data_IF_138415169912
#
_entry.id   IF_138415169912
#
_cell.length_a   1.000
_cell.length_b   1.000
_cell.length_c   1.000
_cell.angle_alpha   90.00
_cell.angle_beta   90.00
_cell.angle_gamma   90.00
#
_symmetry.space_group_name_H-M   'P 1'
#
loop_
_entity.id
_entity.type
_entity.pdbx_description
1 polymer ?
#
# COMPACT_ATOMS: atom_id res chain seq x y z
N UNK A 1 -20.02 2.11 46.53
CA UNK A 1 -19.08 1.59 46.94
C UNK A 1 -18.29 2.26 45.28
N UNK A 2 -17.62 3.20 45.38
CA UNK A 2 -16.56 3.77 44.38
C UNK A 2 -15.22 2.81 43.71
N UNK A 3 -15.00 2.23 42.55
CA UNK A 3 -14.94 1.08 41.64
C UNK A 3 -12.95 2.00 42.07
N UNK A 4 -11.64 1.50 42.51
CA UNK A 4 -10.95 1.98 42.53
C UNK A 4 -10.07 1.78 41.38
N UNK A 5 -10.53 2.97 40.47
CA UNK A 5 -9.52 2.69 38.79
C UNK A 5 -7.95 2.47 38.48
N UNK A 6 -7.33 3.04 39.25
CA UNK A 6 -6.22 2.42 39.56
C UNK A 6 -5.86 1.14 39.84
N UNK A 7 -6.01 0.31 41.19
CA UNK A 7 -6.20 -0.96 41.51
C UNK A 7 -6.66 -2.01 40.18
N UNK A 8 -7.98 -1.26 39.60
CA UNK A 8 -8.53 -1.88 37.80
C UNK A 8 -7.51 -1.90 36.98
N UNK A 9 -6.50 -1.29 37.09
CA UNK A 9 -5.97 -0.65 35.63
C UNK A 9 -4.51 -1.07 36.24
N UNK A 10 -3.99 -1.66 36.91
CA UNK A 10 -3.04 -2.31 37.24
C UNK A 10 -3.21 -3.59 37.54
N UNK A 11 -4.23 -4.39 37.90
CA UNK A 11 -4.77 -5.82 37.65
C UNK A 11 -4.84 -6.13 35.84
N UNK A 12 -5.32 -4.87 34.91
CA UNK A 12 -5.52 -5.32 33.85
C UNK A 12 -4.13 -5.35 33.11
N UNK A 13 -2.93 -4.42 33.09
CA UNK A 13 -1.95 -4.24 33.04
C UNK A 13 -0.69 -5.67 33.25
N UNK A 14 -0.91 -5.99 34.50
CA UNK A 14 -0.35 -7.42 34.78
C UNK A 14 -0.78 -8.47 34.09
N UNK A 15 -2.28 -8.59 33.53
CA UNK A 15 -2.98 -9.64 32.42
C UNK A 15 -2.74 -9.15 31.21
N UNK A 16 -2.44 -8.34 30.80
CA UNK A 16 -1.43 -7.96 29.42
C UNK A 16 -0.05 -8.21 29.70
N UNK A 17 0.91 -7.96 30.77
CA UNK A 17 2.15 -8.47 30.60
C UNK A 17 2.36 -9.90 30.43
N UNK A 18 1.60 -10.89 31.41
CA UNK A 18 1.57 -12.01 31.49
C UNK A 18 1.34 -12.82 30.38
N UNK A 19 0.26 -12.67 29.39
CA UNK A 19 -0.56 -13.05 28.10
C UNK A 19 0.16 -12.64 27.05
N UNK A 20 1.10 -12.02 27.47
CA UNK A 20 1.75 -11.14 26.19
C UNK A 20 2.49 -12.63 25.51
N UNK A 21 3.03 -12.93 24.07
CA UNK A 21 3.73 -14.01 23.42
C UNK A 21 4.71 -13.40 23.58
N UNK A 22 5.69 -14.13 22.82
CA UNK A 22 7.58 -13.80 22.64
C UNK A 22 7.34 -13.00 21.86
N UNK A 23 6.67 -12.94 20.66
CA UNK A 23 6.41 -11.41 19.78
C UNK A 23 5.49 -10.65 19.72
N UNK A 24 5.25 -10.15 20.96
CA UNK A 24 5.17 -8.89 21.47
C UNK A 24 3.37 -8.94 21.21
N UNK A 25 2.74 -10.08 20.79
CA UNK A 25 1.06 -10.43 20.65
C UNK A 25 0.36 -10.80 22.15
N UNK A 26 -0.88 -9.41 21.82
CA UNK A 26 -1.68 -10.27 22.82
C UNK A 26 -2.58 -11.53 22.49
N UNK A 27 -2.90 -12.67 22.73
CA UNK A 27 -3.81 -13.55 22.20
C UNK A 27 -5.28 -13.62 22.62
N UNK A 28 -6.41 -13.12 21.31
CA UNK A 28 -7.60 -13.19 21.89
C UNK A 28 -8.35 -13.94 23.00
N UNK A 29 -7.38 -15.38 22.71
CA UNK A 29 -7.97 -16.91 23.33
C UNK A 29 -6.74 -16.85 24.62
N UNK A 30 -6.55 -17.21 25.79
CA UNK A 30 -5.71 -17.67 27.11
C UNK A 30 -5.08 -18.60 26.36
N UNK A 31 -3.71 -19.08 26.10
CA UNK A 31 -3.26 -20.27 26.50
C UNK A 31 -3.71 -21.53 26.63
N UNK A 32 -3.90 -22.35 25.87
CA UNK A 32 -4.77 -23.35 26.47
C UNK A 32 -6.14 -23.73 25.76
N UNK A 33 -6.71 -22.73 24.72
CA UNK A 33 -8.29 -22.65 23.84
C UNK A 33 -7.72 -22.91 22.80
N UNK A 34 -8.00 -24.05 21.82
CA UNK A 34 -7.58 -24.07 20.23
C UNK A 34 -8.15 -22.94 19.81
N UNK A 35 -7.23 -22.85 18.77
CA UNK A 35 -7.58 -20.89 17.98
C UNK A 35 -7.01 -20.10 18.12
N UNK A 36 -5.85 -19.77 18.89
CA UNK A 36 -5.34 -18.70 19.50
C UNK A 36 -4.72 -17.56 18.11
N UNK A 37 -5.81 -16.85 17.19
CA UNK A 37 -5.44 -15.90 16.17
C UNK A 37 -4.73 -14.82 17.07
N UNK A 38 -4.15 -14.44 15.95
CA UNK A 38 -2.82 -13.37 16.53
C UNK A 38 -3.49 -12.60 16.53
N UNK A 39 -3.51 -11.24 17.08
CA UNK A 39 -4.56 -10.18 17.84
C UNK A 39 -4.06 -8.71 16.33
N UNK A 40 -5.51 -8.40 16.52
CA UNK A 40 -5.56 -7.10 15.50
C UNK A 40 -4.96 -6.29 16.14
N UNK A 41 -4.25 -4.97 15.30
CA UNK A 41 -3.47 -4.16 15.62
C UNK A 41 -4.35 -2.94 16.90
N UNK A 42 -5.34 -3.21 16.60
CA UNK A 42 -6.36 -2.41 17.63
C UNK A 42 -6.27 -3.26 19.08
N UNK A 43 -6.00 -4.31 19.04
CA UNK A 43 -6.08 -4.98 20.61
C UNK A 43 -4.29 -4.73 21.09
N UNK A 44 -3.52 -4.98 20.19
CA UNK A 44 -1.92 -4.82 20.52
C UNK A 44 -1.95 -2.92 21.09
N UNK A 45 -2.80 -1.80 20.73
CA UNK A 45 -2.67 -0.45 20.90
C UNK A 45 -3.52 -0.55 22.32
N UNK A 46 -4.58 -1.34 22.40
CA UNK A 46 -5.06 -1.46 23.85
C UNK A 46 -4.48 -2.24 24.68
N UNK A 47 -3.81 -3.11 24.64
CA UNK A 47 -2.77 -3.50 25.54
C UNK A 47 -1.68 -2.47 26.02
N UNK A 48 -0.59 -1.48 24.95
CA UNK A 48 0.24 -1.04 25.16
C UNK A 48 -0.43 0.42 25.84
N UNK A 49 -1.72 0.72 26.00
CA UNK A 49 -2.16 1.47 25.90
C UNK A 49 -2.46 0.93 27.88
N UNK A 50 -2.90 0.50 28.36
CA UNK A 50 -2.98 -0.17 29.43
C UNK A 50 -1.96 -0.52 30.35
N UNK A 51 -0.90 -0.63 29.65
CA UNK A 51 0.72 -0.94 30.32
C UNK A 51 1.23 0.52 30.43
N UNK A 52 1.33 1.42 29.50
CA UNK A 52 1.41 2.99 29.48
C UNK A 52 0.44 3.61 31.04
N UNK A 53 -0.54 3.42 31.24
CA UNK A 53 -1.45 4.16 32.39
C UNK A 53 -1.08 3.51 33.45
N UNK A 54 -1.04 2.16 33.89
CA UNK A 54 -0.61 1.29 35.02
C UNK A 54 1.03 1.78 34.88
N UNK A 55 1.94 1.88 34.23
CA UNK A 55 3.32 2.26 34.37
C UNK A 55 3.46 3.79 34.96
N UNK A 56 2.68 4.81 34.35
CA UNK A 56 2.46 5.98 34.68
C UNK A 56 1.65 6.63 35.72
N UNK A 57 0.88 5.46 36.74
CA UNK A 57 0.60 5.78 38.05
C UNK A 57 1.76 5.42 38.59
N UNK A 58 2.32 4.09 38.83
CA UNK A 58 3.40 3.64 39.45
C UNK A 58 4.35 4.94 39.50
N UNK A 59 4.70 5.44 38.44
CA UNK A 59 5.96 6.09 38.99
C UNK A 59 5.30 7.71 39.27
N UNK A 60 4.18 7.55 39.21
CA UNK A 60 3.30 9.05 40.23
C UNK A 60 3.28 8.70 41.16
N UNK A 61 3.12 7.10 41.64
CA UNK A 61 3.36 7.16 43.28
C UNK A 61 4.66 7.28 43.76
N UNK A 62 6.03 6.09 43.08
CA UNK A 62 7.14 6.73 43.17
C UNK A 62 7.18 7.66 43.33
N UNK A 63 7.04 9.25 42.67
CA UNK A 63 7.16 10.04 42.47
C UNK A 63 6.31 11.10 44.27
N UNK A 64 5.08 10.61 44.26
CA UNK A 64 4.51 10.91 45.22
C UNK A 64 5.46 10.38 46.82
N UNK A 65 5.59 9.11 46.97
CA UNK A 65 6.53 8.52 48.13
C UNK A 65 8.09 9.14 47.95
N UNK A 66 8.31 9.47 46.69
CA UNK A 66 10.47 10.01 46.53
C UNK A 66 10.24 12.04 47.14
N UNK A 67 9.10 12.67 47.16
CA UNK A 67 8.86 13.80 47.88
C UNK A 67 8.52 13.92 49.11
N UNK A 68 8.85 12.86 49.95
CA UNK A 68 9.28 12.48 51.49
C UNK A 68 10.99 12.05 51.80
N UNK A 69 11.55 11.75 50.83
CA UNK A 69 12.56 11.34 51.25
C UNK A 69 13.63 12.46 49.65
N UNK A 70 14.58 13.36 49.94
CA UNK A 70 14.68 14.25 49.35
C UNK A 70 16.13 13.39 49.41
N UNK A 71 16.98 12.42 48.48
CA UNK A 71 18.16 12.21 48.21
C UNK A 71 18.13 11.78 46.91
N UNK A 72 19.34 11.91 46.09
CA UNK A 72 19.95 10.55 45.29
C UNK A 72 19.74 9.58 44.77
N UNK A 73 19.24 9.52 43.11
CA UNK A 73 19.59 8.91 42.14
C UNK A 73 18.70 8.56 41.20
N UNK A 74 18.18 9.77 40.24
CA UNK A 74 17.91 9.63 39.05
C UNK A 74 18.31 8.66 38.18
N UNK A 75 18.05 7.39 38.80
CA UNK A 75 18.12 6.43 37.18
C UNK A 75 17.31 6.78 36.10
N UNK A 76 17.99 7.32 34.99
CA UNK A 76 17.73 7.64 33.54
C UNK A 76 17.30 6.25 32.89
N UNK A 77 17.08 5.15 33.58
CA UNK A 77 17.22 3.77 32.70
C UNK A 77 15.75 3.58 32.93
N UNK A 78 14.92 3.78 33.13
CA UNK A 78 13.09 3.41 33.10
C UNK A 78 12.28 4.40 32.26
N UNK A 79 12.63 4.44 30.99
CA UNK A 79 11.94 4.79 30.24
C UNK A 79 10.55 3.94 29.76
N UNK A 80 9.82 4.15 29.16
CA UNK A 80 8.60 3.19 28.45
C UNK A 80 9.21 1.61 27.17
N UNK A 81 10.02 2.77 26.92
CA UNK A 81 11.33 1.77 25.54
C UNK A 81 11.85 0.73 25.89
N UNK A 82 12.55 1.18 27.37
CA UNK A 82 13.11 0.49 28.10
C UNK A 82 12.74 -1.27 28.41
N UNK A 83 11.29 -1.09 28.63
CA UNK A 83 10.37 -2.64 28.88
C UNK A 83 10.78 -3.23 27.62
N UNK A 84 10.84 -4.18 27.49
CA UNK A 84 11.41 -5.54 26.29
C UNK A 84 9.64 -5.95 25.66
N UNK A 85 8.80 -5.70 26.54
CA UNK A 85 7.63 -5.97 26.30
C UNK A 85 6.68 -4.61 25.23
N UNK A 86 7.10 -3.52 25.83
CA UNK A 86 6.51 -2.50 25.08
C UNK A 86 7.65 -2.26 24.08
N UNK A 87 8.54 -2.46 23.85
CA UNK A 87 9.38 -2.60 22.79
C UNK A 87 8.87 -3.51 21.65
N UNK A 88 8.86 -4.75 21.24
CA UNK A 88 7.82 -5.57 20.70
C UNK A 88 6.61 -5.36 20.42
N UNK A 89 5.72 -4.70 21.02
CA UNK A 89 4.11 -4.13 20.70
C UNK A 89 4.32 -3.05 19.97
N UNK A 90 5.87 -2.22 20.21
CA UNK A 90 5.36 -1.11 19.51
C UNK A 90 6.24 -1.63 17.93
N UNK A 91 7.38 -2.39 18.23
CA UNK A 91 7.86 -2.65 16.82
C UNK A 91 6.78 -3.50 15.78
N UNK A 92 6.29 -4.17 16.44
CA UNK A 92 4.82 -4.58 15.73
C UNK A 92 3.51 -4.10 15.48
N UNK A 93 3.78 -3.20 16.07
CA UNK A 93 2.56 -1.91 15.29
C UNK A 93 2.71 -1.11 14.17
N UNK A 94 3.61 -1.45 13.49
CA UNK A 94 3.99 -0.51 12.70
C UNK A 94 4.49 0.81 13.53
N UNK A 95 5.46 1.63 12.35
CA UNK A 95 5.45 2.64 12.19
C UNK A 95 4.61 3.16 11.92
N UNK A 96 4.14 4.79 12.81
CA UNK A 96 3.25 5.62 12.00
C UNK A 96 3.51 7.01 12.17
N UNK A 97 3.73 7.17 11.29
CA UNK A 97 4.28 8.70 10.70
C UNK A 97 2.85 9.26 9.90
N UNK A 98 2.50 10.51 11.32
CA UNK A 98 1.69 11.71 11.34
C UNK A 98 1.99 12.93 10.80
N UNK A 99 2.02 13.27 9.73
CA UNK A 99 2.25 14.45 8.79
C UNK A 99 1.83 15.58 9.31
N UNK A 100 1.87 16.92 9.98
CA UNK A 100 1.16 17.57 10.26
C UNK A 100 1.54 18.62 9.82
N UNK A 101 0.49 19.26 9.16
CA UNK A 101 0.88 20.40 8.03
C UNK A 101 0.35 20.40 6.49
N UNK A 102 0.59 21.30 6.01
CA UNK A 102 -0.28 21.13 4.64
C UNK A 102 0.91 21.02 3.44
N UNK A 103 2.11 20.91 3.68
CA UNK A 103 3.06 21.37 2.46
C UNK A 103 3.25 22.83 1.78
N UNK A 104 3.90 22.54 0.88
CA UNK A 104 4.81 21.29 0.07
C UNK A 104 5.73 21.11 1.15
N UNK A 105 6.01 19.27 1.22
CA UNK A 105 7.45 19.11 1.46
C UNK A 105 8.27 18.19 0.17
N UNK A 106 9.68 18.65 0.61
CA UNK A 106 10.11 17.97 -0.66
C UNK A 106 10.80 16.58 -0.07
N UNK A 107 10.29 15.62 -0.79
CA UNK A 107 10.77 14.23 -0.75
C UNK A 107 11.96 13.71 -1.80
N UNK A 108 12.68 13.14 -0.94
CA UNK A 108 13.66 12.44 -2.00
C UNK A 108 13.28 10.96 -2.23
N UNK A 109 14.05 10.55 -3.31
CA UNK A 109 14.08 8.87 -3.50
C UNK A 109 14.14 8.45 -1.82
N UNK A 110 12.81 7.42 -1.58
CA UNK A 110 12.92 7.06 -0.54
C UNK A 110 12.60 5.62 -0.33
N UNK A 111 13.24 4.66 0.36
CA UNK A 111 13.44 2.94 0.29
C UNK A 111 12.72 3.09 1.67
N UNK A 112 11.49 2.15 1.56
CA UNK A 112 10.45 1.58 2.65
C UNK A 112 10.70 -0.06 2.55
N UNK A 113 11.63 -0.47 3.93
CA UNK A 113 12.14 -2.02 4.15
C UNK A 113 11.14 -2.82 5.42
N UNK A 114 9.92 -1.88 5.36
CA UNK A 114 9.28 -2.54 7.03
C UNK A 114 7.88 -2.32 6.60
N UNK A 115 7.20 -2.56 7.81
CA UNK A 115 5.56 -2.07 7.45
C UNK A 115 5.55 -0.77 8.26
N UNK A 116 5.10 0.30 7.34
CA UNK A 116 5.16 1.42 7.75
C UNK A 116 3.59 2.47 7.27
N UNK A 117 3.14 2.88 8.57
CA UNK A 117 2.08 3.84 7.88
C UNK A 117 2.14 5.22 8.05
N UNK A 118 2.19 5.61 6.88
CA UNK A 118 2.17 7.20 6.58
C UNK A 118 0.82 8.17 6.80
N UNK A 119 -0.05 8.99 7.55
CA UNK A 119 -1.09 9.23 7.35
C UNK A 119 -1.08 10.81 7.77
N UNK A 120 -2.04 11.55 7.12
CA UNK A 120 -2.48 13.43 7.52
C UNK A 120 -3.12 13.28 9.16
N UNK A 121 -2.23 14.18 9.11
CA UNK A 121 -2.78 14.65 10.37
C UNK A 121 -4.39 15.49 10.63
N UNK A 122 -4.81 15.63 11.68
CA UNK A 122 -6.68 16.01 11.44
C UNK A 122 -6.66 17.46 11.17
N UNK A 123 -7.26 17.72 10.33
CA UNK A 123 -7.51 19.19 9.31
C UNK A 123 -6.32 19.73 8.82
N UNK A 124 -5.28 18.58 8.25
CA UNK A 124 -4.39 18.70 7.55
C UNK A 124 -4.66 18.24 6.04
N UNK A 125 -3.79 18.15 4.94
CA UNK A 125 -3.83 17.91 3.91
C UNK A 125 -2.17 17.82 3.31
N UNK A 126 -1.65 16.90 3.68
CA UNK A 126 0.09 17.55 3.11
C UNK A 126 0.00 16.97 1.82
N UNK A 127 0.76 17.76 1.32
CA UNK A 127 1.08 17.33 -0.03
C UNK A 127 2.89 17.52 -0.56
N UNK A 128 3.09 16.30 -0.68
CA UNK A 128 4.63 15.23 -1.04
C UNK A 128 5.00 15.89 -2.57
N UNK A 129 5.79 16.68 -2.97
CA UNK A 129 6.65 17.38 -3.75
C UNK A 129 7.88 16.82 -3.95
N UNK A 130 8.05 15.88 -5.13
CA UNK A 130 8.99 15.20 -5.90
C UNK A 130 10.13 15.97 -5.90
N UNK A 131 11.19 15.71 -4.94
CA UNK A 131 12.91 16.39 -4.83
C UNK A 131 13.65 15.22 -5.53
N UNK A 132 14.87 15.97 -5.45
CA UNK A 132 15.94 15.64 -5.93
C UNK A 132 16.72 15.30 -4.73
N UNK A 133 17.40 13.75 -4.58
CA UNK A 133 17.68 13.60 -3.15
C UNK A 133 19.53 13.93 -3.27
N UNK A 134 20.17 13.42 -2.22
CA UNK A 134 21.22 13.18 -1.93
C UNK A 134 21.81 11.97 -1.70
N UNK A 135 22.83 11.35 -2.39
CA UNK A 135 23.73 10.12 -2.14
C UNK A 135 24.37 10.49 -0.69
N UNK A 136 24.42 9.35 -0.07
CA UNK A 136 25.49 8.74 1.23
C UNK A 136 26.45 9.94 1.15
N UNK A 137 27.09 10.23 0.02
CA UNK A 137 28.14 11.02 0.08
C UNK A 137 28.09 12.43 0.34
N UNK A 138 26.93 12.77 0.39
CA UNK A 138 25.79 14.03 0.22
C UNK A 138 25.71 14.81 -1.00
N UNK A 139 26.68 14.34 -2.35
CA UNK A 139 26.28 14.63 -3.53
C UNK A 139 25.04 15.05 -3.99
N UNK A 140 24.81 15.61 -4.83
CA UNK A 140 22.93 16.09 -5.35
C UNK A 140 22.92 14.54 -6.51
N UNK A 141 21.85 13.95 -6.20
CA UNK A 141 21.60 12.46 -7.26
C UNK A 141 21.18 13.40 -8.58
N UNK A 142 22.05 12.12 -9.88
CA UNK A 142 21.73 12.58 -10.71
C UNK A 142 20.68 11.26 -11.39
N UNK A 143 19.46 11.58 -11.94
CA UNK A 143 18.17 10.99 -11.86
C UNK A 143 18.80 10.41 -13.73
N UNK A 144 19.63 10.81 -14.60
CA UNK A 144 20.09 10.46 -16.05
C UNK A 144 20.93 9.66 -16.10
N UNK A 145 21.43 9.65 -15.06
CA UNK A 145 22.75 8.12 -14.66
C UNK A 145 22.44 7.20 -13.30
N UNK A 146 21.63 7.55 -12.89
CA UNK A 146 20.62 7.23 -11.76
C UNK A 146 19.39 6.87 -11.22
N UNK A 147 19.46 5.28 -11.33
CA UNK A 147 17.72 4.93 -11.38
C UNK A 147 16.56 4.83 -10.34
N UNK A 148 17.59 5.07 -8.86
CA UNK A 148 16.99 5.08 -7.87
C UNK A 148 16.47 6.40 -7.52
N UNK A 149 16.74 7.45 -7.94
CA UNK A 149 16.55 9.19 -7.99
C UNK A 149 15.63 9.20 -9.36
N UNK A 150 14.81 8.31 -10.00
CA UNK A 150 13.76 8.12 -11.05
C UNK A 150 12.39 8.12 -10.06
N UNK A 151 12.88 7.33 -8.51
CA UNK A 151 11.48 7.26 -7.74
C UNK A 151 11.27 7.83 -6.84
N UNK A 152 10.03 8.48 -6.34
CA UNK A 152 9.95 9.06 -5.35
C UNK A 152 9.77 8.62 -4.23
N UNK A 153 8.93 7.47 -4.38
CA UNK A 153 9.04 5.68 -3.12
C UNK A 153 9.02 4.75 -3.37
N UNK A 154 9.96 3.87 -2.80
CA UNK A 154 10.15 2.42 -3.31
C UNK A 154 9.66 1.75 -1.82
N UNK A 155 8.83 1.01 -2.09
CA UNK A 155 8.46 -0.47 -1.21
C UNK A 155 9.28 -1.27 -1.07
N UNK A 156 9.98 -2.26 -0.79
CA UNK A 156 10.87 -3.33 -1.16
C UNK A 156 10.63 -4.59 0.35
N UNK A 157 10.25 -4.27 1.10
CA UNK A 157 9.94 -5.09 1.78
C UNK A 157 8.76 -4.28 3.16
N UNK A 158 8.07 -5.09 3.61
CA UNK A 158 6.70 -5.05 4.23
C UNK A 158 5.44 -4.50 3.56
N UNK A 159 4.68 -3.73 4.14
CA UNK A 159 3.75 -3.01 4.33
C UNK A 159 3.30 -1.81 4.47
N UNK A 160 3.40 -0.80 3.04
CA UNK A 160 3.48 0.37 3.11
C UNK A 160 2.11 0.98 2.88
N UNK A 161 1.46 1.63 4.10
CA UNK A 161 -0.10 2.08 4.19
C UNK A 161 0.52 4.09 4.16
N UNK A 162 -0.63 4.42 2.90
CA UNK A 162 -0.63 6.13 2.67
C UNK A 162 -1.90 6.48 2.98
N UNK A 163 -2.25 7.06 3.99
CA UNK A 163 -3.83 7.71 4.20
C UNK A 163 -3.52 9.03 4.23
N UNK A 164 -4.72 10.00 3.08
CA UNK A 164 -5.03 11.26 2.98
C UNK A 164 -4.40 12.31 2.38
N UNK A 165 -2.95 11.30 2.00
CA UNK A 165 -1.70 12.24 1.69
C UNK A 165 -2.18 12.57 0.47
N UNK A 166 -1.54 13.86 -0.34
CA UNK A 166 -1.49 14.60 -1.35
C UNK A 166 0.27 13.65 -1.99
N UNK A 167 0.64 13.54 -3.52
CA UNK A 167 1.58 13.46 -4.30
C UNK A 167 1.50 14.72 -5.60
N UNK A 168 2.93 15.25 -5.77
CA UNK A 168 3.54 16.23 -6.62
C UNK A 168 4.13 15.24 -7.35
N UNK A 169 4.50 14.34 -8.34
CA UNK A 169 5.26 13.87 -9.31
C UNK A 169 5.76 14.50 -10.56
N UNK A 170 6.77 15.85 -10.43
CA UNK A 170 6.96 17.04 -10.89
C UNK A 170 8.88 16.44 -11.66
N UNK A 171 8.99 15.76 -11.88
CA UNK A 171 10.10 15.57 -12.32
C UNK A 171 10.64 16.39 -13.22
N UNK A 172 12.23 16.51 -13.25
CA UNK A 172 12.78 17.78 -13.86
C UNK A 172 12.84 17.00 -15.30
N UNK A 173 13.20 17.99 -16.68
CA UNK A 173 13.35 17.74 -17.47
C UNK A 173 14.86 17.04 -17.98
N UNK A 174 15.11 16.52 -18.62
CA UNK A 174 16.77 16.20 -18.84
C UNK A 174 16.52 15.92 -20.55
N UNK A 175 17.98 15.40 -20.92
CA UNK A 175 18.18 15.74 -22.14
C UNK A 175 18.05 14.18 -22.78
N UNK A 176 17.38 13.09 -22.26
CA UNK A 176 16.77 11.83 -22.64
C UNK A 176 15.46 11.54 -22.48
N UNK A 177 15.20 10.68 -22.61
CA UNK A 177 13.97 9.98 -22.27
C UNK A 177 14.01 9.04 -21.02
N UNK A 178 13.71 9.57 -19.93
CA UNK A 178 14.00 8.25 -18.72
C UNK A 178 12.79 7.53 -17.82
N UNK A 179 12.55 6.49 -17.76
CA UNK A 179 11.31 6.42 -17.09
C UNK A 179 11.46 7.06 -15.64
N UNK A 180 10.01 7.70 -15.36
CA UNK A 180 9.81 8.13 -13.85
C UNK A 180 8.86 7.19 -13.54
N UNK A 181 9.02 7.03 -12.22
CA UNK A 181 7.94 6.62 -10.98
C UNK A 181 7.87 6.99 -9.97
N UNK A 182 6.31 6.93 -9.57
CA UNK A 182 5.90 7.83 -8.32
C UNK A 182 6.06 7.06 -6.91
N UNK A 183 5.28 5.74 -6.99
CA UNK A 183 5.28 4.67 -6.21
C UNK A 183 5.85 3.57 -7.11
N UNK A 184 6.89 2.65 -6.37
CA UNK A 184 7.28 1.51 -6.25
C UNK A 184 7.31 0.54 -5.71
N UNK A 185 6.63 -0.93 -6.40
CA UNK A 185 6.58 -1.62 -5.51
C UNK A 185 7.54 -3.06 -5.58
N UNK A 186 8.83 -2.42 -5.39
CA UNK A 186 9.75 -4.27 -5.77
C UNK A 186 9.82 -5.23 -4.57
N UNK A 187 8.67 -5.35 -3.67
CA UNK A 187 8.61 -6.37 -2.84
C UNK A 187 7.49 -6.25 -1.57
N UNK A 188 6.80 -6.71 -0.89
CA UNK A 188 5.74 -6.37 0.10
C UNK A 188 4.45 -5.85 -0.55
N UNK A 189 4.20 -4.88 0.51
CA UNK A 189 2.61 -4.80 0.00
C UNK A 189 2.41 -3.57 -0.09
N UNK A 190 1.44 -2.57 -0.73
CA UNK A 190 1.03 -1.30 -0.91
C UNK A 190 -0.83 -1.07 -0.10
N UNK A 191 -0.68 -0.14 0.20
CA UNK A 191 -2.60 0.49 0.41
C UNK A 191 -2.33 1.80 0.71
N UNK A 192 -3.22 1.88 -0.23
CA UNK A 192 -3.04 3.55 -0.26
C UNK A 192 -4.77 4.09 -0.06
N UNK A 193 -5.48 4.73 0.73
CA UNK A 193 -6.46 5.13 1.17
C UNK A 193 -6.63 6.65 1.00
N UNK A 194 -7.27 7.47 0.37
CA UNK A 194 -8.01 8.73 0.32
C UNK A 194 -6.55 9.34 -0.08
N UNK A 195 -5.58 8.76 -1.15
CA UNK A 195 -4.41 9.39 -1.96
C UNK A 195 -4.97 10.20 -3.39
N UNK A 196 -4.08 11.34 -3.23
CA UNK A 196 -3.72 11.98 -5.00
C UNK A 196 -2.68 11.54 -5.22
N UNK A 197 -2.45 10.75 -6.20
CA UNK A 197 -1.34 11.04 -7.08
C UNK A 197 -1.52 11.45 -8.49
N UNK A 198 -0.44 12.89 -8.41
CA UNK A 198 -0.39 13.80 -9.69
C UNK A 198 0.63 13.98 -10.06
N UNK A 199 1.03 14.21 -11.86
CA UNK A 199 1.63 14.75 -12.99
C UNK A 199 1.26 15.47 -13.51
N UNK A 200 1.98 16.80 -13.54
CA UNK A 200 1.24 17.95 -14.65
C UNK A 200 2.68 17.84 -15.76
N UNK A 201 3.79 17.61 -15.28
CA UNK A 201 5.20 17.97 -16.54
C UNK A 201 4.68 17.11 -18.29
N UNK A 202 3.97 16.40 -17.80
CA UNK A 202 3.60 15.20 -18.77
C UNK A 202 4.85 14.29 -19.70
N UNK A 203 5.97 13.98 -18.02
CA UNK A 203 7.29 13.45 -18.13
C UNK A 203 7.07 11.79 -18.36
N UNK A 204 5.66 11.22 -18.51
CA UNK A 204 5.38 9.76 -18.83
C UNK A 204 5.85 9.14 -18.14
N UNK A 205 5.51 9.37 -16.30
CA UNK A 205 5.59 8.75 -15.05
C UNK A 205 4.99 7.53 -15.19
N UNK A 206 5.12 6.35 -14.36
CA UNK A 206 4.54 5.59 -13.81
C UNK A 206 3.58 5.91 -12.56
N UNK A 207 2.63 6.08 -12.42
CA UNK A 207 2.25 6.44 -11.11
C UNK A 207 2.19 5.17 -10.00
N UNK A 208 2.06 4.39 -10.48
CA UNK A 208 2.35 2.81 -10.06
C UNK A 208 3.05 2.04 -9.89
N UNK A 209 4.09 1.60 -9.89
CA UNK A 209 4.74 0.76 -10.38
C UNK A 209 5.24 -0.91 -9.51
N UNK A 210 4.28 -2.08 -9.91
CA UNK A 210 4.42 -3.24 -9.29
C UNK A 210 5.78 -4.20 -10.06
N UNK A 211 7.19 -4.36 -9.45
CA UNK A 211 7.74 -5.61 -10.06
C UNK A 211 7.82 -6.61 -9.64
N UNK A 212 7.11 -7.14 -8.09
CA UNK A 212 7.44 -8.07 -7.62
C UNK A 212 5.94 -8.61 -7.55
N UNK A 213 5.92 -10.19 -6.66
CA UNK A 213 4.80 -10.61 -5.83
C UNK A 213 4.42 -9.93 -4.57
N UNK A 214 3.08 -9.36 -4.44
CA UNK A 214 2.46 -8.81 -3.78
C UNK A 214 0.80 -8.22 -3.74
N UNK A 215 0.79 -7.58 -2.70
CA UNK A 215 -0.49 -7.44 -2.64
C UNK A 215 -0.78 -5.49 -2.61
N UNK A 216 -1.58 -5.25 -3.35
CA UNK A 216 -1.61 -3.53 -3.90
C UNK A 216 -3.52 -3.24 -3.90
N UNK A 217 -3.87 -2.37 -2.85
CA UNK A 217 -5.15 -1.81 -2.62
C UNK A 217 -5.06 -0.10 -2.80
N UNK A 218 -6.11 0.17 -3.50
CA UNK A 218 -6.06 1.37 -3.61
C UNK A 218 -7.60 1.77 -3.45
N UNK A 219 -7.99 2.54 -2.28
CA UNK A 219 -9.68 3.01 -1.97
C UNK A 219 -9.66 4.73 -2.11
N UNK A 220 -10.51 4.86 -2.57
CA UNK A 220 -11.01 6.58 -2.58
C UNK A 220 -9.99 7.06 -2.76
N UNK A 221 -9.34 6.97 -3.83
CA UNK A 221 -8.01 7.63 -4.49
C UNK A 221 -8.27 8.09 -5.83
N UNK A 222 -7.26 9.30 -6.07
CA UNK A 222 -7.27 10.12 -7.63
C UNK A 222 -5.60 9.53 -8.00
N UNK A 223 -5.65 9.41 -9.36
CA UNK A 223 -4.31 9.37 -9.57
C UNK A 223 -4.81 9.81 -11.40
N UNK A 224 -3.70 10.90 -11.73
CA UNK A 224 -4.00 11.78 -12.47
C UNK A 224 -2.23 12.54 -13.29
N UNK A 225 -2.35 12.41 -14.37
CA UNK A 225 -1.01 12.42 -15.52
C UNK A 225 -0.71 11.01 -15.79
N UNK A 226 0.51 11.46 -15.92
CA UNK A 226 1.87 10.20 -16.20
C UNK A 226 1.62 9.23 -17.56
N UNK A 227 1.87 8.85 -18.12
CA UNK A 227 1.90 7.18 -18.93
C UNK A 227 1.10 6.01 -18.27
N UNK A 228 0.61 5.58 -17.20
CA UNK A 228 0.12 4.53 -16.80
C UNK A 228 -0.47 4.94 -15.06
N UNK A 229 -1.59 4.66 -15.22
CA UNK A 229 -1.71 4.55 -13.60
C UNK A 229 -1.28 3.59 -12.80
N UNK A 230 -1.79 2.20 -13.06
CA UNK A 230 -0.76 1.18 -12.55
C UNK A 230 0.10 0.81 -13.68
N UNK A 231 1.52 0.37 -13.52
CA UNK A 231 2.05 -0.56 -14.75
C UNK A 231 2.59 -1.84 -13.25
N UNK A 232 2.48 -3.29 -14.45
CA UNK A 232 2.76 -4.25 -13.71
C UNK A 232 3.81 -4.88 -14.39
N UNK A 233 4.91 -5.33 -13.85
CA UNK A 233 5.79 -6.20 -14.38
C UNK A 233 4.79 -7.80 -13.95
N UNK A 234 4.65 -8.53 -14.72
CA UNK A 234 3.85 -9.60 -14.20
C UNK A 234 5.29 -11.05 -13.62
N UNK A 235 5.23 -10.86 -12.43
CA UNK A 235 6.01 -11.91 -11.53
C UNK A 235 5.21 -12.49 -10.71
N UNK A 236 5.76 -13.46 -10.50
CA UNK A 236 4.39 -14.95 -9.31
C UNK A 236 3.25 -14.45 -9.53
N UNK A 237 2.65 -14.10 -8.22
CA UNK A 237 1.07 -14.30 -8.29
C UNK A 237 1.16 -12.48 -7.64
N UNK A 238 -0.13 -12.03 -8.28
CA UNK A 238 0.15 -10.21 -7.84
C UNK A 238 -1.72 -10.09 -7.97
N UNK A 239 -1.78 -9.19 -6.74
CA UNK A 239 -3.38 -8.77 -7.03
C UNK A 239 -3.27 -7.51 -6.35
N UNK A 240 -4.28 -7.03 -7.08
CA UNK A 240 -4.02 -5.32 -7.35
C UNK A 240 -5.71 -5.26 -7.28
N UNK A 241 -6.54 -4.57 -5.97
CA UNK A 241 -7.30 -3.90 -5.64
C UNK A 241 -7.91 -2.64 -6.02
N UNK A 242 -8.51 -1.97 -6.98
CA UNK A 242 -9.04 -0.69 -6.96
C UNK A 242 -10.44 -0.51 -6.36
N UNK A 243 -10.72 0.15 -5.57
CA UNK A 243 -11.91 0.87 -5.28
C UNK A 243 -12.62 2.36 -4.93
N UNK A 244 -13.64 2.54 -5.60
CA UNK A 244 -14.31 4.04 -5.31
C UNK A 244 -13.23 4.91 -5.65
N UNK A 245 -12.33 4.66 -6.95
CA UNK A 245 -10.81 5.58 -7.35
C UNK A 245 -11.16 5.74 -8.74
N UNK A 246 -10.38 7.27 -9.03
CA UNK A 246 -10.24 7.73 -10.60
C UNK A 246 -9.08 7.85 -11.00
N UNK A 247 -9.00 7.55 -11.65
CA UNK A 247 -7.67 7.30 -12.97
C UNK A 247 -7.91 8.53 -14.04
N UNK A 248 -7.30 9.51 -14.50
CA UNK A 248 -6.51 10.51 -15.64
C UNK A 248 -5.76 10.45 -16.22
N UNK A 249 -5.06 9.10 -16.89
CA UNK A 249 -4.14 8.50 -17.47
C UNK A 249 -4.00 8.35 -18.89
N UNK A 250 -2.75 8.19 -19.48
CA UNK A 250 -2.78 7.98 -21.12
C UNK A 250 -3.27 6.29 -20.66
N UNK A 251 -2.73 5.59 -20.20
CA UNK A 251 -2.15 3.95 -20.02
C UNK A 251 -3.55 3.65 -18.62
N UNK A 252 -5.01 3.44 -18.38
CA UNK A 252 -5.54 3.14 -16.86
C UNK A 252 -4.42 1.69 -16.60
N UNK A 253 -4.47 0.66 -16.65
CA UNK A 253 -3.33 -0.21 -16.49
C UNK A 253 -2.79 -0.86 -17.10
N UNK A 254 -1.17 -1.23 -17.17
CA UNK A 254 -0.38 -1.80 -18.17
C UNK A 254 -0.07 -3.16 -17.72
N UNK A 255 0.17 -4.35 -17.86
CA UNK A 255 0.53 -5.32 -17.96
C UNK A 255 2.17 -5.68 -18.82
N UNK A 256 3.39 -5.84 -18.24
CA UNK A 256 4.32 -6.35 -18.86
C UNK A 256 4.89 -7.49 -18.61
N UNK A 257 5.51 -8.58 -19.30
CA UNK A 257 5.59 -9.64 -19.09
C UNK A 257 7.31 -9.38 -18.13
N UNK A 258 7.73 -9.70 -17.43
CA UNK A 258 8.56 -9.70 -16.49
C UNK A 258 9.82 -10.35 -17.39
N UNK A 259 10.81 -9.61 -17.25
CA UNK A 259 12.48 -10.37 -17.46
C UNK A 259 13.42 -10.43 -16.18
N UNK A 260 13.87 -11.91 -15.89
CA UNK A 260 13.43 -13.12 -17.32
C UNK A 260 12.16 -14.31 -16.44
N UNK A 261 11.15 -14.51 -16.75
CA UNK A 261 10.25 -14.84 -16.62
C UNK A 261 10.41 -16.53 -16.28
N UNK A 262 11.17 -16.84 -14.45
CA UNK A 262 10.99 -18.01 -13.71
C UNK A 262 10.01 -18.69 -13.11
N UNK A 263 8.51 -18.32 -13.66
CA UNK A 263 7.37 -19.11 -12.75
C UNK A 263 6.72 -18.44 -13.71
N UNK A 264 5.19 -19.49 -13.91
CA UNK A 264 4.11 -19.25 -14.07
C UNK A 264 3.68 -18.36 -13.23
N UNK A 265 2.93 -16.73 -13.97
CA UNK A 265 2.50 -15.59 -13.18
C UNK A 265 1.54 -15.31 -13.48
N UNK A 266 0.34 -14.63 -12.58
CA UNK A 266 -0.99 -15.07 -12.82
C UNK A 266 -1.03 -12.99 -12.06
N UNK A 267 -2.00 -12.30 -12.71
CA UNK A 267 -1.93 -11.02 -12.13
C UNK A 267 -4.13 -11.17 -11.92
N UNK A 268 -4.13 -11.13 -10.48
CA UNK A 268 -5.19 -10.84 -10.21
C UNK A 268 -5.92 -9.28 -10.00
N UNK A 269 -6.60 -8.59 -10.61
CA UNK A 269 -7.28 -7.18 -11.16
C UNK A 269 -8.67 -7.41 -10.70
N UNK A 270 -9.33 -6.53 -9.36
CA UNK A 270 -10.22 -6.28 -8.78
C UNK A 270 -10.52 -5.08 -9.06
N UNK A 271 -11.74 -4.31 -9.71
CA UNK A 271 -11.92 -3.24 -9.90
C UNK A 271 -13.40 -2.94 -9.44
N UNK A 272 -13.62 -2.44 -8.43
CA UNK A 272 -15.32 -1.56 -8.13
C UNK A 272 -15.20 -0.43 -7.62
N UNK A 273 -16.77 0.34 -8.43
CA UNK A 273 -16.90 1.46 -8.40
C UNK A 273 -16.35 3.15 -8.86
N UNK A 274 -15.24 2.48 -9.47
CA UNK A 274 -14.76 3.45 -10.14
C UNK A 274 -14.43 3.66 -11.10
N UNK A 275 -13.80 4.94 -11.84
CA UNK A 275 -13.53 5.70 -12.99
C UNK A 275 -12.44 5.99 -13.65
N UNK A 276 -12.46 4.74 -14.85
CA UNK A 276 -11.39 4.91 -15.46
C UNK A 276 -10.90 5.70 -17.11
N UNK A 277 -10.73 6.74 -16.79
CA UNK A 277 -10.51 8.00 -17.93
C UNK A 277 -9.13 7.73 -18.81
N UNK A 278 -8.91 7.58 -19.97
CA UNK A 278 -7.76 6.69 -20.41
C UNK A 278 -7.82 6.65 -22.10
N UNK A 279 -6.66 7.04 -22.74
CA UNK A 279 -6.80 6.61 -24.14
C UNK A 279 -6.64 5.23 -24.01
N UNK A 280 -5.55 4.23 -23.16
CA UNK A 280 -5.88 2.76 -22.94
C UNK A 280 -6.48 2.46 -21.58
N UNK A 281 -7.46 1.64 -21.61
CA UNK A 281 -8.10 1.93 -20.32
C UNK A 281 -6.85 0.50 -19.58
N UNK A 282 -7.07 -0.69 -20.07
CA UNK A 282 -5.91 -1.90 -20.57
C UNK A 282 -4.66 -2.29 -21.55
N UNK A 283 -3.55 -2.30 -20.92
CA UNK A 283 -2.25 -2.90 -22.06
C UNK A 283 -1.72 -3.29 -21.75
N UNK A 284 -2.45 -4.49 -22.59
CA UNK A 284 -1.61 -6.08 -22.31
C UNK A 284 -1.08 -6.89 -23.50
N UNK A 285 -0.80 -5.76 -24.38
CA UNK A 285 -0.53 -6.57 -25.80
C UNK A 285 0.68 -7.32 -26.02
N UNK A 286 1.70 -7.49 -24.79
CA UNK A 286 2.85 -8.08 -24.65
C UNK A 286 2.98 -9.06 -23.47
N UNK A 287 2.01 -9.20 -22.84
CA UNK A 287 1.80 -9.81 -21.76
C UNK A 287 1.49 -11.38 -21.97
N UNK A 288 2.25 -12.22 -21.78
CA UNK A 288 1.65 -13.48 -21.34
C UNK A 288 1.67 -14.56 -20.62
N UNK A 289 1.50 -13.70 -19.56
CA UNK A 289 0.87 -14.03 -18.17
C UNK A 289 -0.53 -14.22 -17.92
N UNK A 290 -1.17 -15.04 -17.33
CA UNK A 290 -2.72 -14.59 -17.19
C UNK A 290 -2.77 -14.20 -16.68
N UNK A 291 -4.20 -12.98 -16.50
CA UNK A 291 -4.50 -11.65 -16.05
C UNK A 291 -6.07 -12.14 -15.77
N UNK A 292 -6.55 -12.14 -15.07
CA UNK A 292 -7.43 -12.60 -14.21
C UNK A 292 -8.51 -11.14 -13.74
N UNK A 293 -9.63 -10.32 -14.53
CA UNK A 293 -10.10 -9.03 -14.43
C UNK A 293 -11.12 -9.34 -14.00
N UNK A 294 -11.75 -8.69 -12.89
CA UNK A 294 -13.18 -8.74 -11.86
C UNK A 294 -13.23 -7.21 -11.80
N UNK A 295 -14.44 -6.55 -12.92
CA UNK A 295 -14.70 -5.48 -12.49
C UNK A 295 -16.39 -5.34 -11.95
N UNK A 296 -16.79 -4.60 -10.77
CA UNK A 296 -18.01 -4.22 -10.81
C UNK A 296 -18.27 -2.77 -10.21
N UNK A 297 -19.16 -1.83 -11.24
CA UNK A 297 -19.93 -0.71 -11.40
C UNK A 297 -18.71 0.05 -11.78
N UNK A 298 -17.46 0.00 -12.83
CA UNK A 298 -16.50 0.52 -13.23
C UNK A 298 -16.94 0.72 -14.25
N UNK A 299 -16.40 2.70 -14.36
CA UNK A 299 -17.32 3.74 -15.61
C UNK A 299 -15.49 3.63 -16.44
N UNK A 300 -15.56 3.28 -17.40
CA UNK A 300 -14.32 3.85 -18.65
C UNK A 300 -14.44 4.33 -19.61
N UNK A 301 -13.91 5.65 -19.70
CA UNK A 301 -14.24 6.18 -20.90
C UNK A 301 -12.82 6.31 -21.47
N UNK A 302 -13.03 5.91 -22.67
CA UNK A 302 -11.81 6.28 -24.14
C UNK A 302 -11.99 7.45 -24.56
N UNK A 303 -10.91 8.37 -24.62
CA UNK A 303 -10.74 9.56 -25.37
C UNK A 303 -11.02 9.64 -26.66
N UNK A 304 -11.08 8.31 -27.99
CA UNK A 304 -11.10 8.40 -28.64
C UNK A 304 -12.40 7.61 -29.68
N UNK A 305 -12.97 8.81 -30.21
CA UNK A 305 -14.82 8.54 -30.36
C UNK A 305 -15.28 7.89 -32.20
N UNK A 306 -13.80 7.31 -32.36
CA UNK A 306 -13.47 6.49 -33.18
C UNK A 306 -13.31 5.00 -33.53
N UNK A 307 -12.88 4.39 -32.58
CA UNK A 307 -12.81 3.04 -32.81
C UNK A 307 -13.65 1.86 -31.93
N UNK A 308 -14.70 1.33 -32.58
CA UNK A 308 -15.20 0.04 -31.78
C UNK A 308 -14.74 -0.85 -31.45
N UNK A 309 -14.48 -1.41 -30.17
CA UNK A 309 -13.98 -3.16 -29.83
C UNK A 309 -13.39 -2.77 -28.63
N UNK A 310 -14.51 -2.82 -27.54
CA UNK A 310 -14.33 -3.81 -26.50
C UNK A 310 -14.94 -4.83 -26.15
N UNK A 311 -15.55 -5.02 -27.73
CA UNK A 311 -16.26 -6.94 -26.58
C UNK A 311 -16.03 -7.82 -27.91
N UNK A 312 -15.11 -8.46 -27.56
CA UNK A 312 -14.82 -9.83 -27.49
C UNK A 312 -14.64 -10.54 -26.68
N UNK A 313 -14.91 -10.28 -24.99
CA UNK A 313 -14.49 -11.07 -24.32
C UNK A 313 -15.92 -12.47 -24.20
N UNK A 314 -15.36 -13.48 -24.27
CA UNK A 314 -15.70 -14.99 -24.21
C UNK A 314 -15.97 -14.90 -22.70
N UNK A 315 -17.43 -14.26 -22.17
CA UNK A 315 -18.19 -14.68 -21.08
C UNK A 315 -18.54 -16.12 -20.43
N UNK A 316 -17.31 -16.38 -19.84
CA UNK A 316 -17.47 -18.05 -19.38
C UNK A 316 -18.34 -18.16 -17.85
N UNK A 317 -19.64 -18.39 -18.09
CA UNK A 317 -20.39 -18.47 -16.58
C UNK A 317 -19.77 -19.89 -16.17
N UNK A 318 -19.64 -19.79 -14.82
CA UNK A 318 -18.91 -21.08 -14.25
C UNK A 318 -20.15 -21.50 -14.27
N UNK A 319 -20.18 -22.66 -13.51
CA UNK A 319 -21.23 -23.82 -13.32
C UNK A 319 -22.27 -23.24 -11.55
N UNK A 320 -21.21 -22.44 -11.09
CA UNK A 320 -22.35 -21.58 -9.81
C UNK A 320 -22.85 -20.38 -10.56
N UNK A 321 -22.94 -19.98 -11.80
CA UNK A 321 -23.64 -18.80 -12.04
C UNK A 321 -22.66 -17.51 -12.30
N UNK A 322 -21.62 -17.61 -11.84
CA UNK A 322 -20.83 -16.00 -11.62
C UNK A 322 -20.54 -16.39 -12.79
N UNK A 323 -20.64 -14.63 -13.24
CA UNK A 323 -19.70 -14.18 -14.44
C UNK A 323 -18.40 -13.74 -14.47
N UNK A 324 -17.46 -14.30 -14.73
CA UNK A 324 -15.97 -14.12 -15.15
C UNK A 324 -15.42 -14.24 -16.12
N UNK A 325 -15.44 -12.96 -16.43
CA UNK A 325 -14.62 -12.39 -17.71
C UNK A 325 -12.75 -12.57 -17.76
N UNK A 326 -13.05 -14.07 -18.41
CA UNK A 326 -11.93 -14.39 -18.50
C UNK A 326 -10.72 -13.56 -19.70
N UNK A 327 -10.10 -13.13 -20.18
CA UNK A 327 -9.47 -12.64 -20.75
C UNK A 327 -7.89 -13.70 -21.51
N UNK A 328 -8.54 -14.14 -22.26
CA UNK A 328 -7.13 -14.64 -23.18
C UNK A 328 -6.46 -13.68 -24.34
N UNK A 329 -5.29 -13.86 -23.93
CA UNK A 329 -4.99 -13.15 -24.80
C UNK A 329 -4.54 -14.18 -26.22
N UNK A 330 -4.73 -12.92 -27.93
CA UNK A 330 -4.57 -13.23 -29.08
C UNK A 330 -3.02 -14.11 -29.24
N UNK A 331 -3.17 -15.45 -29.22
CA UNK A 331 -2.32 -16.10 -29.74
C UNK A 331 -1.75 -15.59 -31.32
N UNK A 332 -0.53 -14.72 -31.77
CA UNK A 332 0.09 -14.84 -32.92
C UNK A 332 0.53 -16.23 -33.62
N UNK A 333 -0.23 -16.13 -34.66
CA UNK A 333 -0.12 -17.25 -35.48
C UNK A 333 -1.36 -17.72 -36.06
N UNK A 334 -1.09 -17.97 -37.26
CA UNK A 334 -2.24 -18.31 -38.71
C UNK A 334 -2.38 -19.52 -38.45
N UNK A 335 -3.27 -20.13 -38.66
CA UNK A 335 -3.77 -21.04 -39.87
C UNK A 335 -5.23 -21.67 -39.76
N UNK A 336 -6.10 -20.83 -40.86
CA UNK A 336 -7.46 -21.50 -41.65
C UNK A 336 -8.32 -22.33 -40.86
N UNK A 337 -9.66 -22.27 -41.07
CA UNK A 337 -10.76 -23.09 -41.67
C UNK A 337 -12.01 -22.72 -40.28
N UNK A 338 -13.30 -22.62 -41.20
CA UNK A 338 -14.42 -23.26 -41.26
C UNK A 338 -15.79 -22.95 -40.34
N UNK A 339 -16.60 -22.15 -40.88
CA UNK A 339 -17.68 -22.28 -40.91
C UNK A 339 -18.62 -21.40 -39.87
N UNK A 340 -19.54 -20.58 -40.43
CA UNK A 340 -20.16 -19.82 -39.77
C UNK A 340 -21.39 -20.69 -40.34
N UNK A 341 -22.35 -20.90 -39.20
CA UNK A 341 -24.20 -21.17 -39.63
C UNK A 341 -24.47 -20.43 -38.47
N UNK A 342 -25.58 -19.93 -38.97
CA UNK A 342 -26.85 -19.17 -39.05
C UNK A 342 -28.09 -19.98 -39.10
N UNK A 343 -28.87 -20.50 -37.64
CA UNK A 343 -29.47 -20.54 -37.37
C UNK A 343 -30.33 -19.53 -36.41
N UNK A 344 -31.64 -18.57 -37.17
CA UNK A 344 -32.50 -17.54 -36.28
C UNK A 344 -33.62 -19.08 -35.72
N UNK A 345 -33.69 -19.02 -34.96
CA UNK A 345 -35.34 -19.12 -34.54
C UNK A 345 -36.12 -18.72 -33.61
N UNK A 346 -36.98 -17.70 -33.64
CA UNK A 346 -38.18 -17.26 -32.78
C UNK A 346 -37.91 -17.17 -31.24
#
# INVERSE_FOLDING_TARGET
>A
MGINITDTMERVAERFATTQNEDGDWPYRLPGEDGAEPSRGAMTFAGLFCLTVARATKLKEELKKSSSKRTENKDEGKTLRADPSFSKGLERAGDIIRVEGNGPYKIPHINIDKDLTIEAGHGYEPVFEYGIGRYKRGLRARPGRDENARVSLRVTKGTLTLEGLKFQMEPPELNHVVPWTALRVEGGNLRMLNVSLTEGGRKRTAMIQVLQPGDVTIQNSLICGGRAAIEVSTTGQQNIEVKNSIFFTKDGIAALNARPAKSPASLNLKLSNSTVQASNGFQFGRCTSTVNIDSNAVCTRRNSWASQSWLLATVKRDASGEVRQIFTAPTSGSVQSAKQSIRSAT
#
